data_IF_133592504888
#
_entry.id   IF_133592504888
#
_cell.length_a   1.000
_cell.length_b   1.000
_cell.length_c   1.000
_cell.angle_alpha   90.00
_cell.angle_beta   90.00
_cell.angle_gamma   90.00
#
_symmetry.space_group_name_H-M   'P 1'
#
loop_
_entity.id
_entity.type
_entity.pdbx_description
1 polymer ?
#
# COMPACT_ATOMS: atom_id res chain seq x y z
N UNK A 1 -8.31 -4.67 21.61
CA UNK A 1 -8.60 -4.23 20.56
C UNK A 1 -6.86 -3.64 20.64
N UNK A 2 -5.95 -4.58 19.91
CA UNK A 2 -4.31 -4.14 19.31
C UNK A 2 -4.48 -3.02 18.70
N UNK A 3 -3.93 -2.00 18.72
CA UNK A 3 -3.76 -1.31 17.74
C UNK A 3 -2.77 -1.75 17.65
N UNK A 4 -2.17 -1.56 16.04
CA UNK A 4 -1.21 -1.99 15.12
C UNK A 4 0.02 -1.22 15.33
N UNK A 5 -0.04 -0.55 16.01
CA UNK A 5 1.38 0.59 16.08
C UNK A 5 2.46 -0.43 16.25
N UNK A 6 3.01 0.26 14.73
CA UNK A 6 4.73 -0.19 14.88
C UNK A 6 4.72 -1.04 14.10
N UNK A 7 3.49 -1.83 13.62
CA UNK A 7 3.49 -2.97 12.49
C UNK A 7 4.38 -2.89 11.06
N UNK A 8 5.08 -3.25 10.51
CA UNK A 8 5.80 -3.35 8.77
C UNK A 8 5.95 -4.26 8.16
N UNK A 9 5.01 -4.47 7.11
CA UNK A 9 5.09 -6.00 6.05
C UNK A 9 5.90 -5.45 5.31
N UNK A 10 7.10 -6.16 5.23
CA UNK A 10 7.99 -6.25 4.01
C UNK A 10 7.65 -7.10 2.62
N UNK A 11 7.57 -6.87 1.43
CA UNK A 11 6.76 -7.69 0.32
C UNK A 11 7.91 -7.52 -0.16
N UNK A 12 8.44 -9.14 0.03
CA UNK A 12 9.91 -9.26 -0.47
C UNK A 12 9.27 -9.74 -2.20
N UNK A 13 9.95 -9.42 -3.34
CA UNK A 13 9.61 -9.87 -4.33
C UNK A 13 11.32 -10.42 -5.09
N UNK A 14 11.39 -11.56 -5.98
CA UNK A 14 12.29 -11.88 -6.52
C UNK A 14 12.70 -11.01 -7.60
N UNK A 15 13.59 -10.89 -8.57
CA UNK A 15 14.39 -9.92 -9.13
C UNK A 15 13.56 -10.96 -10.63
N UNK A 16 13.60 -11.90 -10.45
CA UNK A 16 13.27 -12.79 -11.60
C UNK A 16 11.57 -12.87 -11.87
N UNK A 17 11.22 -12.07 -10.45
CA UNK A 17 8.87 -12.25 -10.75
C UNK A 17 9.10 -11.12 -11.71
N UNK A 18 8.18 -11.55 -12.49
CA UNK A 18 7.88 -10.56 -13.44
C UNK A 18 6.17 -10.11 -13.36
N UNK A 19 6.39 -9.12 -11.72
CA UNK A 19 4.87 -8.76 -11.36
C UNK A 19 4.78 -7.33 -12.14
N UNK A 20 3.88 -7.16 -12.66
CA UNK A 20 3.46 -5.87 -13.59
C UNK A 20 3.89 -4.72 -12.52
N UNK A 21 5.04 -3.39 -13.36
CA UNK A 21 4.95 -2.19 -12.48
C UNK A 21 4.20 -1.07 -12.39
N UNK A 22 4.32 -0.98 -11.48
CA UNK A 22 3.16 0.75 -11.64
C UNK A 22 1.55 0.36 -10.31
N UNK A 23 0.86 1.16 -10.83
CA UNK A 23 -0.33 0.88 -10.02
C UNK A 23 -0.78 -0.38 -9.77
N UNK A 24 -0.61 -1.45 -10.64
CA UNK A 24 -1.24 -2.96 -10.87
C UNK A 24 -0.62 -3.24 -9.14
N UNK A 25 0.67 -3.39 -9.06
CA UNK A 25 1.64 -3.94 -8.37
C UNK A 25 1.15 -3.03 -6.45
N UNK A 26 0.90 -1.92 -6.50
CA UNK A 26 0.85 -0.91 -5.43
C UNK A 26 -0.95 -1.71 -5.03
N UNK A 27 -1.76 -1.52 -5.92
CA UNK A 27 -2.95 -2.00 -5.69
C UNK A 27 -3.08 -3.55 -5.41
N UNK A 28 -2.45 -4.51 -5.66
CA UNK A 28 -2.59 -5.67 -5.40
C UNK A 28 -1.53 -5.64 -3.95
N UNK A 29 -0.56 -5.31 -3.30
CA UNK A 29 -0.09 -5.40 -2.09
C UNK A 29 -1.00 -4.79 -1.44
N UNK A 30 -1.59 -3.45 -1.66
CA UNK A 30 -2.30 -2.86 -0.85
C UNK A 30 -3.87 -3.76 -0.37
N UNK A 31 -4.24 -4.34 -1.46
CA UNK A 31 -5.28 -5.62 -1.32
C UNK A 31 -5.03 -6.67 -0.60
N UNK A 32 -3.83 -7.57 -0.48
CA UNK A 32 -3.71 -8.53 0.28
C UNK A 32 -3.25 -8.05 1.81
N UNK A 33 -2.87 -6.89 2.04
CA UNK A 33 -2.29 -6.50 3.03
C UNK A 33 -3.60 -6.59 3.81
N UNK A 34 -4.52 -5.35 3.26
CA UNK A 34 -6.03 -5.37 3.96
C UNK A 34 -6.82 -6.67 4.57
N UNK A 35 -6.28 -7.30 3.76
CA UNK A 35 -7.48 -8.66 3.30
C UNK A 35 -6.71 -9.83 4.84
N UNK A 36 -5.12 -9.96 4.53
CA UNK A 36 -4.24 -10.90 5.66
C UNK A 36 -4.31 -10.02 7.11
N UNK A 37 -3.71 -8.62 7.13
CA UNK A 37 -3.15 -7.91 8.08
C UNK A 37 -4.29 -6.89 8.63
N UNK A 38 -5.36 -6.47 7.93
CA UNK A 38 -6.44 -5.78 8.24
C UNK A 38 -6.99 -6.37 9.14
N UNK A 39 -7.51 -5.48 10.14
CA UNK A 39 -8.27 -5.59 11.29
C UNK A 39 -9.87 -5.45 11.64
N UNK A 40 -9.94 -6.46 10.41
CA UNK A 40 -11.59 -5.12 9.74
C UNK A 40 -11.78 -4.23 9.86
N UNK A 41 -11.29 -2.86 9.80
CA UNK A 41 -11.37 -1.65 9.85
C UNK A 41 -12.84 -1.37 8.85
N UNK A 42 -13.62 0.06 9.72
CA UNK A 42 -14.35 0.35 9.08
C UNK A 42 -13.85 1.33 8.12
N UNK A 43 -13.24 2.28 8.82
CA UNK A 43 -12.32 3.45 7.98
C UNK A 43 -10.87 3.26 7.71
N UNK A 44 -10.49 3.69 7.16
CA UNK A 44 -9.03 3.26 6.23
C UNK A 44 -8.49 5.27 6.31
N UNK A 45 -7.49 5.16 7.00
CA UNK A 45 -6.31 6.43 6.10
C UNK A 45 -5.13 5.97 6.03
N UNK A 46 -5.07 6.40 4.86
CA UNK A 46 -3.48 5.48 3.92
C UNK A 46 -2.84 6.90 3.22
N UNK A 47 -1.46 6.64 4.14
CA UNK A 47 -0.61 7.56 3.41
C UNK A 47 0.34 6.88 2.21
N UNK A 48 0.21 7.47 1.37
CA UNK A 48 1.08 7.08 0.53
C UNK A 48 1.77 8.41 -0.41
N UNK A 49 3.08 8.17 -1.07
CA UNK A 49 4.19 8.85 -1.68
C UNK A 49 3.04 9.73 -3.02
N UNK A 50 4.20 10.44 -3.22
CA UNK A 50 3.44 10.86 -4.34
C UNK A 50 3.48 10.91 -5.83
N UNK A 51 4.53 9.81 -5.91
CA UNK A 51 4.70 9.47 -7.20
C UNK A 51 3.19 9.04 -8.52
N UNK A 52 3.53 9.93 -9.29
CA UNK A 52 2.41 9.49 -10.27
C UNK A 52 2.44 8.35 -10.97
N UNK A 53 3.45 7.36 -10.97
CA UNK A 53 3.55 6.17 -12.20
C UNK A 53 2.87 5.01 -10.87
N UNK A 54 2.85 5.00 -9.72
CA UNK A 54 2.84 4.34 -8.94
C UNK A 54 1.48 4.64 -8.01
N UNK A 55 1.27 5.21 -7.42
CA UNK A 55 0.67 5.91 -6.32
C UNK A 55 -0.30 6.58 -6.54
N UNK A 56 0.01 7.55 -7.42
CA UNK A 56 -0.94 9.14 -8.01
C UNK A 56 -1.73 9.05 -8.76
N UNK A 57 -2.18 7.55 -9.31
CA UNK A 57 -3.48 7.47 -10.58
C UNK A 57 -4.74 6.89 -10.11
N UNK A 58 -5.46 7.23 -11.61
CA UNK A 58 -6.79 6.62 -11.01
C UNK A 58 -7.09 5.36 -10.70
N UNK A 59 -5.82 4.31 -11.04
CA UNK A 59 -6.38 3.11 -10.80
C UNK A 59 -6.47 2.63 -9.10
N UNK A 60 -5.64 3.48 -8.25
CA UNK A 60 -5.20 3.54 -7.17
C UNK A 60 -6.36 4.25 -6.36
N UNK A 61 -7.21 5.68 -6.71
CA UNK A 61 -8.26 5.83 -6.53
C UNK A 61 -9.81 5.15 -7.13
N UNK A 62 -9.75 4.50 -8.43
CA UNK A 62 -10.97 3.27 -8.43
C UNK A 62 -11.00 2.43 -7.50
N UNK A 63 -9.73 1.84 -7.20
CA UNK A 63 -9.56 0.50 -6.20
C UNK A 63 -10.63 0.69 -4.50
N UNK A 64 -10.13 2.36 -4.13
CA UNK A 64 -10.67 2.67 -2.90
C UNK A 64 -11.87 2.68 -3.29
N UNK A 65 -12.64 3.72 -4.25
CA UNK A 65 -13.73 3.82 -4.81
C UNK A 65 -14.87 2.35 -4.78
N UNK A 66 -13.90 1.16 -5.07
CA UNK A 66 -14.41 -0.42 -5.71
C UNK A 66 -14.40 -0.60 -4.31
N UNK A 67 -13.50 -0.36 -3.01
CA UNK A 67 -13.68 -0.72 -1.53
C UNK A 67 -14.78 -0.76 -0.81
N UNK A 68 -14.78 0.42 -1.00
CA UNK A 68 -16.00 1.58 -0.06
C UNK A 68 -17.12 0.57 -0.94
N UNK A 69 -17.46 0.62 -2.15
CA UNK A 69 -18.89 0.22 -2.97
C UNK A 69 -19.27 -1.40 -2.73
N UNK A 70 -18.10 -1.91 -2.75
CA UNK A 70 -18.20 -3.25 -2.46
C UNK A 70 -18.56 -3.32 -0.58
N UNK A 71 -18.36 -2.64 0.43
CA UNK A 71 -18.52 -2.98 1.61
C UNK A 71 -17.51 -3.32 2.49
N UNK A 72 -16.46 -3.35 1.52
CA UNK A 72 -14.95 -3.88 2.51
C UNK A 72 -14.61 -2.64 3.41
N UNK A 73 -14.91 -1.45 2.96
CA UNK A 73 -14.98 -0.40 4.29
C UNK A 73 -15.97 0.44 4.12
N UNK A 74 -16.44 1.24 5.08
CA UNK A 74 -17.28 2.49 5.50
C UNK A 74 -16.52 3.20 4.43
N UNK A 75 -15.82 4.31 4.56
CA UNK A 75 -14.98 5.11 4.54
C UNK A 75 -13.28 4.82 4.29
N UNK A 76 -12.87 5.79 2.92
CA UNK A 76 -11.25 5.62 2.81
C UNK A 76 -10.85 7.09 2.91
N UNK A 77 -9.97 7.14 3.57
CA UNK A 77 -8.80 9.23 3.07
C UNK A 77 -7.86 8.25 2.74
N UNK A 78 -7.07 8.95 1.41
CA UNK A 78 -6.07 8.78 0.59
C UNK A 78 -5.10 10.12 1.10
N UNK A 79 -4.49 10.04 1.85
CA UNK A 79 -3.59 11.39 1.79
C UNK A 79 -1.65 11.24 1.27
N UNK A 80 -1.56 11.75 -0.08
CA UNK A 80 -0.75 12.07 -1.08
C UNK A 80 0.05 13.05 -0.36
N UNK A 81 1.95 12.31 0.02
CA UNK A 81 2.62 13.62 0.78
C UNK A 81 3.46 14.22 -0.24
N UNK A 82 3.50 15.42 -0.04
CA UNK A 82 3.78 16.73 -0.64
C UNK A 82 5.41 16.67 -1.04
N UNK A 83 6.17 16.92 -2.19
CA UNK A 83 7.38 16.82 -2.53
C UNK A 83 8.07 17.56 -1.99
N UNK A 84 9.29 16.79 -1.45
CA UNK A 84 10.45 17.39 -0.43
C UNK A 84 10.03 16.98 1.03
N UNK A 85 8.29 16.83 1.19
CA UNK A 85 8.26 16.42 2.76
C UNK A 85 7.92 14.83 3.10
N UNK A 86 8.51 13.93 2.09
CA UNK A 86 8.62 12.58 1.55
C UNK A 86 8.90 11.39 2.61
N UNK A 87 9.58 12.20 4.02
CA UNK A 87 9.68 11.09 5.26
C UNK A 87 8.70 10.88 6.32
N UNK A 88 9.13 8.99 6.39
CA UNK A 88 7.58 8.91 6.61
C UNK A 88 8.11 7.26 7.37
N UNK A 89 7.16 7.31 8.12
CA UNK A 89 7.51 5.98 9.32
C UNK A 89 8.26 4.68 8.29
N UNK A 90 7.89 4.36 7.75
CA UNK A 90 8.32 3.32 6.35
C UNK A 90 10.06 3.37 6.35
N UNK A 91 10.02 4.54 6.05
CA UNK A 91 11.49 5.13 5.91
C UNK A 91 12.97 5.10 7.16
N UNK A 92 12.10 4.86 8.45
CA UNK A 92 12.78 4.52 9.33
C UNK A 92 13.24 2.98 9.66
N UNK A 93 11.98 2.12 9.17
CA UNK A 93 12.20 0.95 9.65
C UNK A 93 12.91 0.11 8.56
N UNK A 94 12.86 0.66 7.08
CA UNK A 94 13.60 0.56 5.64
C UNK A 94 15.03 0.98 6.46
N UNK A 95 15.21 1.89 7.19
CA UNK A 95 16.86 2.24 7.69
C UNK A 95 17.41 1.38 8.58
N UNK A 96 16.05 0.87 9.81
CA UNK A 96 17.05 -0.08 10.44
C UNK A 96 17.04 -1.63 9.97
N UNK A 97 16.41 -1.66 9.35
CA UNK A 97 16.28 -3.42 8.07
C UNK A 97 18.08 -2.99 7.65
N UNK A 98 18.07 -1.58 7.12
CA UNK A 98 19.13 -1.74 6.42
C UNK A 98 20.88 -1.85 6.95
N UNK A 99 20.39 -1.45 8.30
CA UNK A 99 21.75 -1.49 8.97
C UNK A 99 21.89 -3.41 9.38
N UNK A 100 21.55 -3.79 9.12
CA UNK A 100 21.24 -5.23 9.37
C UNK A 100 21.72 -6.28 7.78
N UNK A 101 21.03 -5.28 6.79
CA UNK A 101 21.17 -6.54 5.80
C UNK A 101 22.53 -6.20 5.37
N UNK A 102 23.24 -5.02 5.27
CA UNK A 102 24.54 -4.37 5.16
C UNK A 102 25.59 -5.36 5.80
N UNK A 103 25.38 -5.95 7.30
CA UNK A 103 26.08 -6.68 7.56
C UNK A 103 25.71 -8.03 7.79
N UNK A 104 25.01 -8.21 6.45
CA UNK A 104 24.75 -9.93 6.80
C UNK A 104 25.34 -10.55 5.14
N UNK A 105 25.20 -11.68 5.01
CA UNK A 105 25.92 -12.89 3.70
C UNK A 105 24.66 -13.61 3.27
N UNK A 106 23.43 -12.41 3.23
CA UNK A 106 22.37 -13.23 2.51
C UNK A 106 22.27 -12.74 1.19
N UNK A 107 22.10 -14.20 0.63
CA UNK A 107 22.51 -14.20 -0.83
C UNK A 107 20.88 -14.63 -1.71
N UNK A 108 20.25 -15.22 -0.74
CA UNK A 108 18.65 -16.05 -1.20
C UNK A 108 17.64 -15.30 -0.39
N UNK A 109 16.48 -15.22 -1.40
CA UNK A 109 15.40 -14.40 -0.57
C UNK A 109 14.80 -14.73 0.52
N UNK A 110 15.02 -15.80 0.95
CA UNK A 110 14.57 -16.51 1.97
C UNK A 110 15.65 -15.85 3.24
N UNK A 111 16.84 -15.59 3.52
CA UNK A 111 17.73 -15.57 3.88
C UNK A 111 17.41 -13.95 4.01
N UNK A 112 17.37 -12.80 3.03
CA UNK A 112 16.69 -11.53 3.15
C UNK A 112 15.53 -11.75 3.77
N UNK A 113 14.56 -12.09 4.06
CA UNK A 113 13.20 -12.33 4.95
C UNK A 113 13.98 -13.00 6.50
N UNK A 114 14.70 -13.61 6.36
CA UNK A 114 15.30 -13.61 7.83
C UNK A 114 16.20 -12.53 8.51
N UNK A 115 16.77 -11.96 7.18
CA UNK A 115 17.30 -10.35 7.74
C UNK A 115 16.53 -9.39 8.51
N UNK A 116 15.30 -9.02 7.79
CA UNK A 116 14.05 -8.32 8.14
C UNK A 116 13.37 -8.96 9.28
N UNK A 117 13.17 -10.35 9.57
CA UNK A 117 12.48 -10.68 10.83
C UNK A 117 13.81 -10.27 11.89
N UNK A 118 15.15 -10.58 12.01
CA UNK A 118 15.74 -9.95 13.30
C UNK A 118 16.32 -8.92 12.84
N UNK A 119 16.00 -7.56 12.26
CA UNK A 119 15.57 -6.39 12.26
C UNK A 119 15.51 -5.83 13.72
N UNK A 120 13.91 -6.43 13.98
CA UNK A 120 13.26 -6.01 14.72
C UNK A 120 12.90 -7.16 16.19
N UNK A 121 13.02 -6.08 17.33
CA UNK A 121 13.55 -7.30 18.33
C UNK A 121 12.32 -8.03 19.07
N UNK A 122 10.43 -7.04 18.42
CA UNK A 122 9.74 -7.42 18.81
C UNK A 122 8.65 -8.22 17.60
N UNK A 123 9.03 -8.93 16.69
CA UNK A 123 8.31 -9.01 15.58
C UNK A 123 7.43 -7.77 14.96
N UNK A 124 8.53 -6.54 14.76
CA UNK A 124 7.71 -5.15 14.36
C UNK A 124 7.42 -5.27 12.56
N UNK A 125 9.02 -5.82 12.17
CA UNK A 125 8.63 -5.95 10.88
C UNK A 125 8.63 -7.52 10.32
N UNK A 126 8.07 -7.68 10.00
CA UNK A 126 7.02 -8.83 9.26
C UNK A 126 7.40 -8.90 7.76
N UNK A 127 8.46 -9.93 7.53
CA UNK A 127 8.42 -10.75 5.55
C UNK A 127 7.66 -11.13 4.77
N UNK A 128 6.98 -10.72 3.93
CA UNK A 128 6.06 -11.09 3.01
C UNK A 128 6.83 -11.74 1.78
N UNK A 129 6.74 -12.91 1.75
CA UNK A 129 7.44 -13.34 0.72
C UNK A 129 6.14 -13.64 -0.31
N UNK A 130 6.60 -12.81 -1.87
CA UNK A 130 5.17 -12.90 -3.33
C UNK A 130 5.65 -14.34 -3.55
N UNK A 131 6.38 -14.72 -3.98
CA UNK A 131 6.59 -15.88 -4.65
C UNK A 131 6.15 -17.33 -3.45
N UNK A 132 6.11 -17.17 -2.25
CA UNK A 132 5.44 -18.05 -1.37
C UNK A 132 4.20 -19.09 -1.56
N UNK A 133 4.10 -20.41 -1.85
CA UNK A 133 3.14 -21.20 -2.58
C UNK A 133 2.12 -21.19 -1.28
N UNK A 134 2.56 -21.38 -0.03
CA UNK A 134 1.50 -21.33 1.51
C UNK A 134 0.75 -19.71 1.14
N UNK A 135 1.22 -19.10 0.70
CA UNK A 135 0.91 -17.84 1.50
C UNK A 135 0.87 -16.76 0.33
N UNK A 136 -0.06 -16.97 -0.68
CA UNK A 136 0.46 -15.74 -2.45
C UNK A 136 0.17 -15.00 -2.43
N UNK A 137 1.06 -13.84 -2.51
CA UNK A 137 0.68 -12.50 -3.06
C UNK A 137 0.23 -12.34 -4.88
N UNK A 138 -1.07 -12.49 -4.70
CA UNK A 138 -2.05 -12.32 -6.35
C UNK A 138 -1.78 -11.16 -6.85
N UNK A 139 -1.02 -10.92 -7.99
CA UNK A 139 -1.42 -9.82 -8.61
C UNK A 139 -2.05 -9.71 -9.50
N UNK A 140 -2.90 -8.42 -9.67
CA UNK A 140 -4.37 -8.50 -10.46
C UNK A 140 -4.24 -7.45 -11.41
N UNK A 141 -4.69 -7.48 -12.48
CA UNK A 141 -5.07 -6.47 -13.86
C UNK A 141 -6.08 -5.42 -13.31
N UNK A 142 -5.90 -4.95 -12.41
CA UNK A 142 -7.08 -3.83 -11.59
C UNK A 142 -7.54 -2.99 -12.75
N UNK A 143 -6.87 -2.47 -13.08
CA UNK A 143 -7.20 -1.08 -14.12
C UNK A 143 -7.88 -1.67 -15.77
N UNK A 144 -8.22 -2.88 -16.13
CA UNK A 144 -9.12 -3.18 -17.25
C UNK A 144 -10.40 -3.48 -16.60
N UNK A 145 -10.31 -4.47 -15.18
CA UNK A 145 -11.34 -4.68 -14.92
C UNK A 145 -12.28 -3.46 -14.10
N UNK A 146 -11.38 -2.20 -13.29
CA UNK A 146 -12.09 -1.13 -12.91
C UNK A 146 -12.31 -0.13 -13.89
N UNK A 147 -11.45 0.03 -14.73
CA UNK A 147 -12.23 1.13 -15.63
C UNK A 147 -13.37 1.40 -16.60
N UNK A 148 -14.18 -0.04 -16.41
CA UNK A 148 -15.71 -0.07 -16.77
C UNK A 148 -16.44 0.16 -16.22
N UNK A 149 -16.38 0.82 -14.55
CA UNK A 149 -17.58 1.13 -14.14
C UNK A 149 -16.85 2.40 -13.47
N UNK A 150 -15.72 3.30 -13.52
CA UNK A 150 -15.02 4.50 -12.84
C UNK A 150 -14.85 5.22 -14.56
N UNK A 151 -15.15 6.99 -13.71
CA UNK A 151 -14.41 7.21 -14.92
C UNK A 151 -13.01 8.38 -14.28
N UNK A 152 -12.39 8.23 -15.31
CA UNK A 152 -10.92 8.80 -14.79
C UNK A 152 -10.89 10.54 -14.33
N UNK A 153 -10.36 10.42 -13.11
CA UNK A 153 -10.91 12.14 -12.53
C UNK A 153 -9.25 13.26 -13.28
N UNK A 154 -9.70 14.53 -14.08
CA UNK A 154 -8.74 15.32 -14.42
C UNK A 154 -8.20 15.80 -13.27
N UNK A 155 -6.94 16.32 -13.81
CA UNK A 155 -6.00 17.38 -12.98
C UNK A 155 -5.59 16.57 -11.66
N UNK A 156 -5.84 15.18 -11.21
CA UNK A 156 -5.40 14.33 -10.23
C UNK A 156 -4.44 14.78 -9.51
N UNK A 157 -3.20 15.17 -9.88
CA UNK A 157 -1.94 15.70 -9.74
C UNK A 157 -1.94 17.37 -9.16
N UNK A 158 -3.32 17.66 -8.99
CA UNK A 158 -3.33 19.18 -8.19
C UNK A 158 -3.81 18.59 -6.85
N UNK A 159 -4.46 17.30 -6.61
CA UNK A 159 -4.85 17.24 -5.42
C UNK A 159 -3.77 16.26 -4.26
N UNK A 160 -4.08 16.57 -3.07
CA UNK A 160 -3.11 15.74 -2.34
C UNK A 160 -3.82 15.04 -1.59
N UNK A 161 -5.35 15.33 -1.30
CA UNK A 161 -6.00 14.36 -0.18
C UNK A 161 -7.35 13.97 -1.06
N UNK A 162 -7.90 12.67 -1.18
CA UNK A 162 -9.27 11.92 -1.70
C UNK A 162 -9.95 11.11 -0.62
N UNK A 163 -11.07 11.30 -0.04
CA UNK A 163 -12.07 11.03 0.75
C UNK A 163 -12.94 10.34 -0.26
N UNK A 164 -13.39 8.92 0.14
CA UNK A 164 -14.48 8.31 -0.63
C UNK A 164 -15.39 7.37 0.86
N UNK A 165 -16.35 7.38 0.57
CA UNK A 165 -17.45 7.44 1.88
C UNK A 165 -18.62 6.72 0.95
N UNK A 166 -19.27 5.49 2.23
CA UNK A 166 -20.38 4.71 1.96
C UNK A 166 -21.82 5.74 1.44
N UNK A 167 -21.31 6.73 2.26
CA UNK A 167 -22.87 7.62 2.05
C UNK A 167 -23.34 8.42 0.53
N UNK A 168 -21.90 8.54 0.18
CA UNK A 168 -21.84 8.83 -1.47
C UNK A 168 -21.09 7.93 -2.56
N UNK A 169 -21.95 6.39 -2.68
CA UNK A 169 -20.85 5.78 -3.55
C UNK A 169 -20.74 6.21 -4.69
N UNK A 170 -19.48 6.00 -5.34
CA UNK A 170 -19.23 6.29 -6.75
C UNK A 170 -18.65 8.08 -6.31
N UNK A 171 -18.78 8.85 -5.61
CA UNK A 171 -18.14 10.41 -5.14
C UNK A 171 -16.34 10.21 -4.46
N UNK A 172 -15.78 10.87 -5.44
CA UNK A 172 -14.36 11.13 -4.90
C UNK A 172 -14.41 12.67 -4.63
N UNK A 173 -14.24 12.80 -3.05
CA UNK A 173 -13.86 14.49 -2.41
C UNK A 173 -12.64 14.31 -2.61
N UNK A 174 -12.15 15.42 -3.45
CA UNK A 174 -10.94 15.87 -3.67
C UNK A 174 -10.62 17.61 -2.97
N UNK A 175 -9.19 16.97 -2.13
CA UNK A 175 -8.72 18.30 -1.62
C UNK A 175 -7.40 18.72 -1.32
N UNK A 176 -6.49 20.25 -1.66
CA UNK A 176 -5.65 20.51 -2.25
C UNK A 176 -4.76 20.59 -0.59
N UNK A 177 -5.28 20.92 0.11
CA UNK A 177 -4.74 21.21 1.84
C UNK A 177 -5.53 20.04 2.59
N UNK A 178 -4.95 19.68 3.73
CA UNK A 178 -5.58 19.02 4.12
C UNK A 178 -6.28 20.30 5.51
N UNK A 179 -7.46 19.74 5.91
CA UNK A 179 -8.24 20.85 6.94
C UNK A 179 -7.70 20.55 8.23
N UNK A 180 -7.51 21.40 9.04
CA UNK A 180 -6.96 21.91 10.22
C UNK A 180 -8.51 20.99 11.13
#
# INVERSE_FOLDING_TARGET
METSLGKQSFYLIDEAERIGKGAHSVVSMVHHYFNKFGHGEADAKVHFDNCTGQNKNNVVLWYALWRVMTGLHKSIEYSMMIAGHTKFEPDWHFGVWKLHWRNSAAETLSEVAETVTRSSRNGHNIPQVVGNIQDPVIFYEWKPYLQQFFKTLKHITDYHHFYMDSQHPGVVTCREHASS
#
